data_IF_899260945846
#
_entry.id   IF_899260945846
#
_cell.length_a   1.000
_cell.length_b   1.000
_cell.length_c   1.000
_cell.angle_alpha   90.00
_cell.angle_beta   90.00
_cell.angle_gamma   90.00
#
_symmetry.space_group_name_H-M   'P 1'
#
loop_
_entity.id
_entity.type
_entity.pdbx_description
1 polymer ?
#
# COMPACT_ATOMS: atom_id res chain seq x y z
N UNK A 1 -14.77 9.85 3.26
CA UNK A 1 -13.87 9.19 2.33
C UNK A 1 -13.56 9.75 1.12
N UNK A 2 -12.14 9.52 0.74
CA UNK A 2 -12.04 10.39 -0.50
C UNK A 2 -11.94 9.09 -1.57
N UNK A 3 -12.57 8.76 -2.29
CA UNK A 3 -11.76 8.08 -3.19
C UNK A 3 -11.78 7.70 -4.33
N UNK A 4 -10.52 7.16 -4.95
CA UNK A 4 -10.07 7.20 -6.25
C UNK A 4 -10.76 7.67 -7.45
N UNK A 5 -10.94 8.26 -8.32
CA UNK A 5 -11.58 8.55 -9.38
C UNK A 5 -10.87 7.73 -10.69
N UNK A 6 -11.63 7.64 -12.41
CA UNK A 6 -11.46 7.35 -13.17
C UNK A 6 -11.00 5.31 -13.69
N UNK A 7 -11.61 4.68 -12.15
CA UNK A 7 -11.64 3.33 -11.77
C UNK A 7 -12.90 3.02 -12.17
N UNK A 8 -13.01 1.69 -12.80
CA UNK A 8 -13.92 1.02 -13.15
C UNK A 8 -15.51 1.37 -12.30
N UNK A 9 -16.87 1.42 -12.84
CA UNK A 9 -17.92 1.44 -11.86
C UNK A 9 -18.15 0.55 -10.78
N UNK A 10 -18.27 0.98 -9.65
CA UNK A 10 -18.23 0.13 -8.62
C UNK A 10 -16.97 -0.90 -7.55
N UNK A 11 -16.26 0.15 -8.17
CA UNK A 11 -14.58 -0.51 -7.75
C UNK A 11 -14.19 1.01 -6.74
N UNK A 12 -14.12 0.67 -5.42
CA UNK A 12 -13.57 1.61 -4.83
C UNK A 12 -12.39 1.43 -3.93
N UNK A 13 -11.49 2.73 -4.02
CA UNK A 13 -10.00 2.41 -4.30
C UNK A 13 -9.90 3.56 -3.20
N UNK A 14 -9.07 3.66 -1.99
CA UNK A 14 -8.54 4.90 -1.56
C UNK A 14 -7.65 4.52 -0.28
N UNK A 15 -6.92 5.82 0.53
CA UNK A 15 -5.65 5.64 1.51
C UNK A 15 -6.57 6.37 2.45
N UNK A 16 -6.44 6.02 3.68
CA UNK A 16 -6.78 6.97 5.15
C UNK A 16 -5.65 7.71 5.27
N UNK A 17 -5.96 9.07 6.15
CA UNK A 17 -5.16 10.31 6.21
C UNK A 17 -5.00 9.80 8.16
N UNK A 18 -3.83 10.82 8.25
CA UNK A 18 -3.85 10.99 9.72
C UNK A 18 -5.12 11.39 10.62
N UNK A 19 -5.23 12.46 10.07
CA UNK A 19 -6.77 13.17 10.31
C UNK A 19 -7.96 12.66 10.09
N UNK A 20 -8.94 12.07 11.10
CA UNK A 20 -9.99 11.19 10.69
C UNK A 20 -11.02 11.88 11.79
N UNK A 21 -12.35 12.29 11.06
CA UNK A 21 -13.15 12.82 12.39
C UNK A 21 -13.79 11.73 13.38
N UNK A 22 -13.70 11.11 13.27
CA UNK A 22 -13.33 9.89 14.60
C UNK A 22 -12.04 8.92 14.87
N UNK A 23 -11.29 9.75 14.27
CA UNK A 23 -9.75 9.30 15.59
C UNK A 23 -9.93 9.54 16.90
N UNK A 24 -10.02 8.57 17.37
CA UNK A 24 -9.93 7.94 18.95
C UNK A 24 -8.46 9.05 19.63
N UNK A 25 -9.04 9.90 20.84
CA UNK A 25 -7.27 9.90 21.39
C UNK A 25 -6.52 9.10 22.08
N UNK A 26 -4.85 9.34 22.11
CA UNK A 26 -3.89 8.14 23.05
C UNK A 26 -2.96 9.15 23.93
N UNK A 27 -2.56 8.13 24.32
CA UNK A 27 -1.57 8.53 25.40
C UNK A 27 -0.13 8.59 25.18
N UNK A 28 0.41 7.99 23.76
CA UNK A 28 1.09 8.18 23.05
C UNK A 28 1.42 9.47 21.92
N UNK A 29 1.34 10.56 22.06
CA UNK A 29 1.60 11.54 21.24
C UNK A 29 2.00 11.24 19.76
N UNK A 30 3.01 10.37 19.44
CA UNK A 30 3.60 9.88 18.16
C UNK A 30 2.65 8.91 17.16
N UNK A 31 1.32 8.46 18.07
CA UNK A 31 0.88 7.72 17.27
C UNK A 31 -1.16 8.23 17.16
N UNK A 32 -0.58 9.50 17.59
CA UNK A 32 -2.35 10.67 17.57
C UNK A 32 -2.76 10.61 16.38
N UNK A 33 -4.01 10.39 15.71
CA UNK A 33 -4.59 9.80 14.97
C UNK A 33 -5.32 9.05 14.09
N UNK A 34 -5.61 8.78 12.88
CA UNK A 34 -6.23 7.02 12.65
C UNK A 34 -5.51 6.45 12.77
N UNK A 35 -4.46 5.48 13.45
CA UNK A 35 -3.88 4.57 13.67
C UNK A 35 -4.94 3.62 13.29
N UNK A 36 -4.31 2.38 12.20
CA UNK A 36 -4.75 1.08 11.97
C UNK A 36 -4.12 -0.25 12.47
N UNK A 37 -2.76 0.06 12.42
CA UNK A 37 -1.81 -0.77 12.75
C UNK A 37 -1.94 -1.18 14.39
N UNK A 38 -1.69 -2.91 14.83
CA UNK A 38 -1.79 -3.14 15.87
C UNK A 38 -0.20 -3.71 16.27
N UNK A 39 0.46 -3.57 15.35
CA UNK A 39 1.64 -3.83 15.49
C UNK A 39 3.21 -2.57 15.85
N UNK A 40 2.75 -1.61 16.02
CA UNK A 40 3.42 -0.20 16.61
C UNK A 40 3.19 0.00 17.66
N UNK A 41 2.66 -1.03 18.65
CA UNK A 41 2.72 -0.75 19.96
C UNK A 41 1.51 0.56 20.77
N UNK A 42 0.49 0.84 19.57
CA UNK A 42 -0.78 1.61 20.46
C UNK A 42 -1.45 0.82 20.96
N UNK A 43 -2.61 1.03 21.86
CA UNK A 43 -3.87 0.72 22.62
C UNK A 43 -4.53 -0.59 21.84
N UNK A 44 -4.71 -1.48 21.53
CA UNK A 44 -5.11 -2.70 20.69
C UNK A 44 -6.81 -2.56 20.79
N UNK A 45 -7.05 -1.79 21.71
CA UNK A 45 -8.73 -1.76 21.83
C UNK A 45 -8.91 -0.56 20.55
N UNK A 46 -7.95 0.64 20.94
CA UNK A 46 -8.18 1.85 20.17
C UNK A 46 -8.17 1.67 18.48
N UNK A 47 -6.75 1.06 18.34
CA UNK A 47 -7.19 0.31 17.13
C UNK A 47 -7.93 -0.62 16.47
N UNK A 48 -8.56 -1.39 17.01
CA UNK A 48 -9.60 -2.47 16.72
C UNK A 48 -10.98 -1.41 16.82
N UNK A 49 -11.24 -0.33 17.25
CA UNK A 49 -12.08 0.54 17.36
C UNK A 49 -11.86 1.60 15.62
N UNK A 50 -11.19 1.86 15.73
CA UNK A 50 -10.27 2.54 14.18
C UNK A 50 -10.80 1.65 12.60
N UNK A 51 -10.69 0.60 13.31
CA UNK A 51 -10.59 -0.48 12.02
C UNK A 51 -12.53 -1.05 11.96
N UNK A 52 -12.98 -1.27 13.25
CA UNK A 52 -14.24 -0.94 13.52
C UNK A 52 -15.18 0.21 12.47
N UNK A 53 -14.82 1.28 12.79
CA UNK A 53 -14.97 2.87 12.21
C UNK A 53 -15.21 2.75 10.68
N UNK A 54 -14.18 2.36 10.41
CA UNK A 54 -13.85 1.92 8.75
C UNK A 54 -14.80 1.11 7.91
N UNK A 55 -15.20 -0.04 8.96
CA UNK A 55 -15.61 -1.06 8.40
C UNK A 55 -17.06 -0.70 8.19
N UNK A 56 -17.87 0.12 9.22
CA UNK A 56 -18.71 0.38 9.09
C UNK A 56 -18.80 2.02 8.10
N UNK A 57 -17.96 2.42 7.62
CA UNK A 57 -17.88 3.62 6.63
C UNK A 57 -17.87 2.39 5.46
N UNK A 58 -17.16 1.53 5.07
CA UNK A 58 -17.50 0.73 3.59
C UNK A 58 -18.96 -0.07 4.09
N UNK A 59 -19.55 -0.39 4.73
CA UNK A 59 -20.49 -0.99 4.48
C UNK A 59 -21.82 -0.28 4.16
N UNK A 60 -21.74 1.15 4.15
CA UNK A 60 -22.17 1.87 3.49
C UNK A 60 -22.18 1.50 1.51
N UNK A 61 -21.34 0.80 1.55
CA UNK A 61 -20.86 0.68 0.13
C UNK A 61 -21.47 -1.19 -0.01
N UNK A 62 -21.65 -1.94 0.72
CA UNK A 62 -22.25 -2.99 0.75
C UNK A 62 -21.06 -4.05 1.14
N UNK A 63 -19.99 -3.30 2.06
CA UNK A 63 -18.76 -3.90 2.21
C UNK A 63 -19.23 -4.93 3.75
N UNK A 64 -18.87 -6.20 3.84
CA UNK A 64 -19.27 -7.03 5.14
C UNK A 64 -17.69 -7.27 5.76
N UNK A 65 -16.86 -7.27 5.60
CA UNK A 65 -15.88 -8.00 5.66
C UNK A 65 -14.33 -7.33 5.16
N UNK A 66 -13.31 -7.32 5.91
CA UNK A 66 -11.94 -6.49 5.67
C UNK A 66 -11.75 -6.97 5.85
N UNK A 67 -10.35 -8.03 5.08
CA UNK A 67 -9.26 -8.59 5.43
C UNK A 67 -7.53 -7.28 5.53
N UNK A 68 -7.06 -7.84 6.45
CA UNK A 68 -5.46 -7.44 6.50
C UNK A 68 -4.68 -8.38 6.46
N UNK A 69 -3.11 -8.46 6.39
CA UNK A 69 -2.09 -9.21 6.63
C UNK A 69 -0.86 -9.04 7.69
N UNK A 70 -0.19 -9.39 8.12
CA UNK A 70 1.26 -9.54 8.88
C UNK A 70 2.14 -9.34 8.12
N UNK A 71 1.96 -8.07 7.45
CA UNK A 71 3.10 -7.75 6.63
C UNK A 71 4.27 -7.56 6.99
N UNK A 72 5.07 -8.36 6.11
CA UNK A 72 6.82 -8.84 6.36
C UNK A 72 7.68 -8.20 5.72
N UNK A 73 7.21 -7.24 4.27
CA UNK A 73 8.02 -7.10 3.10
C UNK A 73 8.84 -8.25 2.16
N UNK A 74 7.64 -9.30 2.22
CA UNK A 74 7.92 -10.47 1.44
C UNK A 74 7.70 -10.13 0.16
N UNK A 75 7.10 -11.36 -0.53
CA UNK A 75 6.67 -11.94 -1.81
C UNK A 75 5.61 -12.22 -2.22
N UNK A 76 4.76 -12.74 -0.78
CA UNK A 76 3.68 -13.31 -0.46
C UNK A 76 2.46 -12.78 -0.59
N UNK A 77 1.90 -13.76 -2.07
CA UNK A 77 0.45 -13.14 -2.06
C UNK A 77 -0.79 -13.95 -1.86
N UNK A 78 -1.83 -13.98 -1.39
CA UNK A 78 -3.08 -14.72 -1.13
C UNK A 78 -4.44 -14.31 -1.53
N UNK A 79 -4.84 -15.07 -2.18
CA UNK A 79 -6.29 -15.12 -2.62
C UNK A 79 -7.31 -15.00 -1.46
N UNK A 80 -8.29 -14.14 -1.93
CA UNK A 80 -8.93 -13.92 -0.66
C UNK A 80 -10.49 -14.53 -0.94
N UNK A 81 -11.03 -15.27 -0.25
CA UNK A 81 -12.87 -15.90 -0.89
C UNK A 81 -13.04 -16.21 0.65
N UNK A 82 -14.05 -17.17 0.74
CA UNK A 82 -15.32 -17.64 1.59
C UNK A 82 -14.42 -18.33 2.98
N UNK A 83 -13.46 -18.67 2.39
CA UNK A 83 -12.23 -19.80 2.54
C UNK A 83 -11.27 -19.26 3.69
N UNK A 84 -11.14 -18.03 3.46
CA UNK A 84 -9.85 -17.15 4.33
C UNK A 84 -10.52 -17.58 5.40
N UNK A 85 -9.12 -17.66 6.48
CA UNK A 85 -8.85 -17.95 7.79
C UNK A 85 -9.56 -16.54 8.74
N UNK A 86 -9.89 -16.37 9.87
CA UNK A 86 -10.41 -15.53 11.01
C UNK A 86 -9.08 -15.24 11.55
N UNK A 87 -7.71 -14.64 10.79
CA UNK A 87 -6.35 -14.87 11.27
C UNK A 87 -5.67 -13.99 10.39
N UNK A 88 -4.69 -12.87 11.06
CA UNK A 88 -3.80 -12.83 10.19
C UNK A 88 -2.83 -13.49 9.18
N UNK A 89 -3.33 -13.50 7.69
CA UNK A 89 -1.92 -13.90 7.15
C UNK A 89 -0.29 -13.69 6.97
N UNK A 90 0.44 -14.04 7.07
CA UNK A 90 1.92 -13.73 6.43
C UNK A 90 1.76 -13.11 4.97
N UNK A 91 1.98 -11.91 4.67
CA UNK A 91 2.15 -11.74 3.02
C UNK A 91 1.99 -10.37 3.27
N UNK A 92 2.15 -9.87 1.82
CA UNK A 92 2.19 -8.32 1.54
C UNK A 92 1.26 -8.22 -0.02
N UNK A 93 0.63 -9.01 -0.41
CA UNK A 93 -0.52 -9.04 -1.20
C UNK A 93 -1.92 -10.04 -1.12
N UNK A 94 -2.59 -9.09 -1.36
CA UNK A 94 -4.31 -9.75 -1.47
C UNK A 94 -4.83 -9.68 -2.94
N UNK A 95 -5.47 -10.34 -3.16
CA UNK A 95 -6.00 -10.28 -4.43
C UNK A 95 -7.95 -10.85 -4.13
N UNK A 96 -8.99 -10.26 -4.50
CA UNK A 96 -9.96 -10.90 -4.26
C UNK A 96 -10.98 -10.83 -5.92
N UNK A 97 -11.58 -11.45 -5.49
CA UNK A 97 -12.96 -11.45 -6.76
C UNK A 97 -14.37 -11.61 -6.26
N UNK A 98 -14.29 -11.44 -4.66
CA UNK A 98 -15.56 -11.92 -3.88
C UNK A 98 -16.07 -10.13 -3.66
N UNK A 99 -17.29 -9.67 -3.84
CA UNK A 99 -17.92 -8.31 -3.70
C UNK A 99 -18.16 -8.09 -2.23
N UNK A 100 -18.07 -6.99 -1.60
CA UNK A 100 -18.29 -6.43 -0.44
C UNK A 100 -17.19 -6.93 0.38
N UNK A 101 -16.25 -7.53 0.28
CA UNK A 101 -14.55 -7.77 0.64
C UNK A 101 -13.84 -6.99 0.94
N UNK A 102 -13.44 -6.03 1.29
CA UNK A 102 -12.33 -5.06 1.59
C UNK A 102 -10.72 -6.05 2.05
N UNK A 103 -9.99 -5.23 0.96
CA UNK A 103 -8.32 -5.92 0.95
C UNK A 103 -7.74 -4.91 1.68
N UNK A 104 -7.09 -4.49 2.82
CA UNK A 104 -6.66 -3.34 3.62
C UNK A 104 -5.40 -3.44 3.62
N UNK A 105 -3.92 -2.53 3.27
CA UNK A 105 -2.87 -2.41 3.33
C UNK A 105 -2.31 -1.65 4.39
N UNK A 106 -1.41 -1.51 5.24
CA UNK A 106 -0.94 -0.67 6.26
C UNK A 106 0.31 -0.08 5.81
N UNK A 107 0.66 0.96 5.70
CA UNK A 107 1.56 1.65 5.14
C UNK A 107 2.30 2.82 6.03
N UNK A 108 3.56 3.15 6.09
CA UNK A 108 3.97 4.37 6.64
C UNK A 108 5.36 4.36 5.61
N UNK A 109 5.11 5.70 4.53
CA UNK A 109 6.43 5.35 3.82
C UNK A 109 6.36 4.37 2.39
N UNK A 110 6.21 3.08 3.16
CA UNK A 110 6.30 2.07 2.05
C UNK A 110 5.26 2.13 0.92
N UNK A 111 5.31 1.76 -0.31
CA UNK A 111 4.48 1.63 -1.43
C UNK A 111 3.57 0.82 -1.25
N UNK A 112 2.31 1.61 -1.49
CA UNK A 112 1.17 0.90 -1.64
C UNK A 112 0.65 0.96 -3.25
N UNK A 113 0.41 -0.62 -3.96
CA UNK A 113 0.15 -0.83 -5.27
C UNK A 113 -1.38 -1.56 -5.06
N UNK A 114 -2.16 -0.92 -5.66
CA UNK A 114 -3.47 -1.71 -5.83
C UNK A 114 -4.06 -1.99 -7.15
N UNK A 115 -4.33 -2.99 -7.66
CA UNK A 115 -4.76 -3.64 -9.03
C UNK A 115 -6.10 -3.64 -9.38
N UNK A 116 -6.30 -3.86 -10.79
CA UNK A 116 -7.69 -4.36 -11.45
C UNK A 116 -7.62 -4.62 -12.84
N UNK A 117 -8.46 -5.50 -12.80
CA UNK A 117 -8.58 -5.84 -14.16
C UNK A 117 -10.07 -5.12 -14.69
N UNK A 118 -10.25 -4.97 -16.21
CA UNK A 118 -11.04 -3.50 -16.73
C UNK A 118 -12.51 -3.60 -16.62
N UNK A 119 -12.84 -4.91 -16.12
CA UNK A 119 -14.47 -5.28 -15.71
C UNK A 119 -14.86 -4.46 -14.35
N UNK A 120 -13.60 -4.24 -13.51
CA UNK A 120 -13.93 -4.45 -12.52
C UNK A 120 -14.40 -5.31 -11.27
N UNK A 121 -14.22 -6.96 -11.33
CA UNK A 121 -14.64 -7.85 -11.10
C UNK A 121 -14.17 -8.77 -10.37
N UNK A 122 -12.44 -7.83 -10.57
CA UNK A 122 -10.87 -8.46 -9.76
C UNK A 122 -9.90 -7.08 -9.21
N UNK A 123 -9.67 -7.30 -8.09
CA UNK A 123 -8.67 -6.71 -7.35
C UNK A 123 -7.89 -7.14 -6.89
N UNK A 124 -6.95 -6.57 -6.81
CA UNK A 124 -6.00 -6.63 -5.79
C UNK A 124 -4.92 -5.52 -5.04
N UNK A 125 -4.89 -5.69 -3.58
CA UNK A 125 -3.68 -4.72 -2.82
C UNK A 125 -3.09 -5.23 -2.39
N UNK A 126 -1.79 -4.40 -2.45
CA UNK A 126 -0.07 -4.77 -2.21
C UNK A 126 0.65 -4.04 -1.17
N UNK A 127 1.05 -4.13 -0.61
CA UNK A 127 2.53 -3.28 0.32
C UNK A 127 4.02 -3.71 -0.44
N UNK A 128 4.29 -2.55 -1.25
CA UNK A 128 5.41 -2.74 -2.08
C UNK A 128 7.15 -1.66 -1.29
N UNK A 129 7.11 -2.34 0.00
CA UNK A 129 7.96 -1.85 0.59
C UNK A 129 9.55 -2.35 -0.74
N UNK A 130 10.90 -1.29 -0.24
CA UNK A 130 11.85 -1.62 -1.50
C UNK A 130 12.27 -3.31 -1.79
N UNK A 131 12.16 -4.29 -0.31
CA UNK A 131 12.63 -5.59 -0.07
C UNK A 131 11.33 -6.39 -1.45
N UNK A 132 10.06 -5.90 -0.88
CA UNK A 132 9.17 -6.82 -1.69
C UNK A 132 8.88 -6.88 -3.30
N UNK A 133 9.24 -5.03 -3.57
CA UNK A 133 9.04 -4.71 -4.98
C UNK A 133 10.42 -5.01 -5.84
N UNK A 134 11.79 -5.42 -5.35
CA UNK A 134 12.60 -5.58 -5.65
C UNK A 134 12.53 -7.38 -5.96
N UNK A 135 12.24 -8.06 -4.78
CA UNK A 135 11.94 -9.30 -4.92
C UNK A 135 10.51 -9.44 -6.06
N UNK A 136 10.00 -9.20 -6.24
CA UNK A 136 9.14 -8.82 -7.12
C UNK A 136 7.50 -9.19 -6.79
N UNK A 137 6.87 -8.58 -5.74
CA UNK A 137 5.49 -8.44 -5.27
C UNK A 137 4.83 -8.19 -6.28
N UNK A 138 4.86 -7.26 -6.91
CA UNK A 138 4.22 -6.87 -8.24
C UNK A 138 3.95 -8.11 -9.60
N UNK A 139 4.88 -8.71 -9.76
CA UNK A 139 4.60 -9.51 -10.53
C UNK A 139 3.96 -10.67 -9.76
N UNK A 140 4.42 -11.28 -8.98
CA UNK A 140 3.44 -12.48 -8.15
C UNK A 140 1.84 -11.84 -7.33
N UNK A 141 2.02 -10.75 -7.54
CA UNK A 141 0.22 -10.09 -7.48
C UNK A 141 -0.50 -10.35 -8.37
N UNK A 142 0.12 -10.51 -9.70
CA UNK A 142 -0.05 -9.80 -11.34
C UNK A 142 -0.40 -11.73 -11.45
N UNK A 143 0.43 -12.28 -11.27
CA UNK A 143 0.51 -13.91 -11.43
C UNK A 143 -0.79 -14.41 -10.79
N UNK A 144 -0.91 -13.87 -9.40
CA UNK A 144 -2.03 -14.85 -8.37
C UNK A 144 -3.30 -13.93 -8.96
N UNK A 145 -3.25 -12.84 -10.03
CA UNK A 145 -4.66 -12.80 -10.62
C UNK A 145 -4.85 -14.07 -11.56
N UNK A 146 -6.54 -13.77 -11.72
CA UNK A 146 -7.10 -14.83 -12.59
C UNK A 146 -7.52 -13.96 -13.63
N UNK A 147 -7.56 -12.60 -13.78
CA UNK A 147 -7.38 -11.64 -15.06
C UNK A 147 -6.33 -11.08 -14.67
N UNK A 148 -5.84 -10.52 -16.10
CA UNK A 148 -5.05 -9.40 -16.00
C UNK A 148 -4.86 -8.11 -15.72
N UNK A 149 -4.45 -7.64 -14.62
CA UNK A 149 -4.97 -6.23 -14.53
C UNK A 149 -4.42 -4.97 -15.87
N UNK A 150 -5.58 -4.15 -15.67
CA UNK A 150 -5.31 -3.24 -17.08
C UNK A 150 -5.07 -1.93 -16.54
N UNK A 151 -5.36 -1.67 -15.11
CA UNK A 151 -4.88 -0.49 -14.25
C UNK A 151 -4.49 -0.58 -12.89
N UNK A 152 -3.49 0.52 -12.55
CA UNK A 152 -2.90 -0.02 -11.35
C UNK A 152 -3.21 1.47 -10.26
N UNK A 153 -3.52 1.99 -9.15
CA UNK A 153 -3.23 2.79 -8.52
C UNK A 153 -1.92 2.95 -7.32
N UNK A 154 -1.37 3.49 -7.48
CA UNK A 154 -0.29 4.15 -6.43
C UNK A 154 -0.38 5.05 -5.60
N UNK A 155 -0.74 4.58 -4.35
CA UNK A 155 -1.22 5.47 -2.96
C UNK A 155 0.06 6.27 -2.33
N UNK A 156 0.05 7.22 -1.65
CA UNK A 156 1.10 7.84 -1.06
C UNK A 156 2.11 7.31 -0.22
N UNK A 157 3.38 7.45 -0.56
CA UNK A 157 4.73 6.55 -0.58
C UNK A 157 5.79 7.36 0.22
N UNK A 158 7.07 7.47 0.60
CA UNK A 158 7.90 8.42 0.27
C UNK A 158 8.45 8.72 -1.03
N UNK A 159 8.69 10.02 -1.41
CA UNK A 159 9.05 10.32 -2.75
C UNK A 159 10.63 10.46 -2.85
N UNK A 160 11.20 10.74 -4.16
CA UNK A 160 12.48 10.36 -4.44
C UNK A 160 13.63 11.14 -3.27
N UNK A 161 12.99 12.59 -3.02
CA UNK A 161 13.49 13.55 -2.55
C UNK A 161 13.97 13.09 -1.21
N UNK A 162 13.19 12.38 -0.11
CA UNK A 162 13.45 11.77 0.97
C UNK A 162 13.56 10.34 1.01
N UNK A 163 13.89 9.75 0.05
CA UNK A 163 14.42 8.21 0.36
C UNK A 163 15.40 7.88 -0.10
N UNK A 164 16.60 8.19 0.59
CA UNK A 164 17.55 7.97 1.00
C UNK A 164 17.91 6.22 1.16
N UNK A 165 18.75 5.70 0.26
CA UNK A 165 18.75 4.37 0.30
C UNK A 165 20.83 4.01 0.22
N UNK A 166 21.28 2.88 0.79
CA UNK A 166 22.36 2.48 0.07
C UNK A 166 22.91 1.92 -1.62
N UNK A 167 23.92 1.84 -1.84
CA UNK A 167 23.82 1.16 -3.21
C UNK A 167 23.55 -0.31 -2.91
N UNK A 168 23.63 -1.07 -2.04
CA UNK A 168 22.84 -2.18 -2.19
C UNK A 168 21.31 -2.00 -2.77
N UNK A 169 20.66 -1.36 -2.38
CA UNK A 169 19.29 -1.32 -2.48
C UNK A 169 19.25 -0.52 -4.12
N UNK A 170 20.05 -0.10 -4.61
CA UNK A 170 20.42 0.40 -5.94
C UNK A 170 20.18 -1.36 -6.86
N UNK A 171 21.58 -1.41 -6.34
CA UNK A 171 22.08 -3.18 -6.59
C UNK A 171 20.72 -4.11 -7.12
N UNK A 172 19.92 -3.90 -5.91
CA UNK A 172 18.68 -5.14 -5.81
C UNK A 172 17.67 -4.82 -7.01
N UNK A 173 17.33 -3.71 -7.59
CA UNK A 173 17.03 -3.33 -8.67
C UNK A 173 17.74 -3.42 -9.88
N UNK A 174 18.89 -2.83 -10.01
CA UNK A 174 18.97 -2.47 -11.47
C UNK A 174 19.93 -3.95 -11.80
N UNK A 175 20.67 -4.73 -11.71
CA UNK A 175 20.67 -6.22 -11.46
C UNK A 175 19.62 -6.83 -12.16
N UNK A 176 18.33 -6.64 -11.88
CA UNK A 176 16.66 -7.60 -12.60
C UNK A 176 16.48 -6.72 -13.87
N UNK A 177 16.76 -5.46 -13.58
CA UNK A 177 16.27 -4.47 -14.61
C UNK A 177 17.63 -3.02 -14.71
N UNK A 178 17.88 -3.29 -15.57
CA UNK A 178 19.09 -2.11 -15.71
C UNK A 178 18.71 -0.67 -16.54
N UNK A 179 17.42 -0.80 -16.98
CA UNK A 179 16.42 0.20 -17.45
C UNK A 179 15.58 1.26 -15.96
N UNK A 180 15.65 0.84 -14.85
CA UNK A 180 15.97 1.22 -13.50
C UNK A 180 16.62 2.40 -13.14
N UNK A 181 17.98 2.39 -13.44
CA UNK A 181 19.00 2.88 -13.28
C UNK A 181 18.78 4.65 -13.29
N UNK A 182 17.53 5.32 -13.97
CA UNK A 182 17.19 6.38 -14.12
C UNK A 182 16.13 7.10 -12.81
N UNK A 183 15.71 5.86 -11.99
CA UNK A 183 14.62 5.93 -11.29
C UNK A 183 15.24 5.89 -9.86
N UNK A 184 17.22 6.37 -9.84
CA UNK A 184 17.82 6.51 -8.62
C UNK A 184 18.85 7.83 -8.90
N UNK A 185 18.66 8.85 -7.69
CA UNK A 185 19.57 10.17 -8.06
C UNK A 185 20.92 10.05 -7.03
N UNK A 186 21.95 10.56 -7.42
CA UNK A 186 22.94 10.08 -6.59
C UNK A 186 22.34 11.41 -5.15
N UNK A 187 23.01 10.78 -3.76
CA UNK A 187 22.84 11.34 -2.47
C UNK A 187 24.12 12.31 -2.43
N UNK A 188 24.04 13.11 -1.61
CA UNK A 188 25.59 13.71 -0.92
C UNK A 188 26.06 13.12 -0.50
N UNK A 189 25.71 11.75 0.32
CA UNK A 189 27.12 11.08 0.65
C UNK A 189 27.70 10.11 -0.01
N UNK A 190 28.74 9.10 -0.21
CA UNK A 190 29.31 8.35 -1.37
C UNK A 190 28.47 7.24 -0.87
N UNK A 191 28.20 6.54 -1.73
CA UNK A 191 26.98 4.94 -1.71
C UNK A 191 26.05 5.36 -1.24
N UNK A 192 25.23 6.77 -1.42
CA UNK A 192 23.99 6.69 -1.23
C UNK A 192 23.32 7.57 -2.30
N UNK A 193 21.95 7.41 -2.52
CA UNK A 193 21.28 7.18 -3.57
C UNK A 193 19.97 7.17 -3.11
N UNK A 194 18.99 8.54 -3.91
CA UNK A 194 17.79 8.79 -3.81
C UNK A 194 16.81 8.04 -4.30
N UNK A 195 15.72 6.67 -4.35
CA UNK A 195 15.60 5.76 -5.23
C UNK A 195 13.65 6.61 -5.46
N UNK A 196 13.38 6.37 -6.77
CA UNK A 196 11.95 6.73 -6.85
C UNK A 196 11.32 5.32 -7.00
N UNK A 197 10.52 5.13 -5.97
CA UNK A 197 9.62 4.00 -5.48
C UNK A 197 8.41 3.98 -6.63
N UNK A 198 8.06 5.36 -7.11
CA UNK A 198 6.51 5.00 -7.92
C UNK A 198 7.67 5.46 -9.07
N UNK A 199 8.79 5.79 -9.93
CA UNK A 199 9.12 5.24 -10.97
C UNK A 199 9.23 3.63 -11.47
N UNK A 200 10.09 3.07 -9.88
CA UNK A 200 9.87 1.60 -10.45
C UNK A 200 8.60 0.42 -10.07
N UNK A 201 8.10 1.28 -9.30
CA UNK A 201 6.76 0.29 -10.03
C UNK A 201 5.91 0.85 -11.02
N UNK A 202 5.93 1.99 -11.39
CA UNK A 202 5.40 2.31 -13.06
C UNK A 202 6.22 1.25 -14.27
N UNK A 203 7.31 1.35 -14.45
CA UNK A 203 8.12 0.61 -14.55
C UNK A 203 8.10 -0.87 -14.82
N UNK A 204 7.26 -1.78 -13.80
CA UNK A 204 7.59 -3.29 -13.62
C UNK A 204 6.32 -3.27 -14.02
N UNK A 205 5.05 -1.95 -13.67
CA UNK A 205 3.54 -2.26 -14.12
C UNK A 205 3.50 -2.47 -15.36
N UNK A 206 4.04 -1.36 -16.17
CA UNK A 206 4.42 -1.43 -17.70
C UNK A 206 4.91 -2.98 -18.51
N UNK A 207 5.75 -3.27 -17.65
CA UNK A 207 6.56 -4.34 -18.59
C UNK A 207 5.53 -5.61 -18.39
N UNK A 208 4.88 -5.62 -17.22
CA UNK A 208 3.48 -6.76 -17.03
C UNK A 208 2.25 -6.71 -17.84
N UNK A 209 2.26 -5.45 -18.88
CA UNK A 209 1.38 -4.76 -19.96
C UNK A 209 -0.07 -3.79 -18.98
N UNK A 210 0.01 -3.39 -18.02
CA UNK A 210 -0.65 -2.46 -17.27
C UNK A 210 -0.22 -0.99 -17.75
N UNK A 211 -1.37 -0.84 -18.84
CA UNK A 211 -1.54 0.50 -19.44
C UNK A 211 -1.72 1.61 -18.64
N UNK A 212 -2.85 1.47 -17.34
CA UNK A 212 -3.16 3.12 -16.96
C UNK A 212 -2.55 2.54 -15.16
N UNK A 213 -1.80 3.88 -15.11
CA UNK A 213 -1.18 3.71 -13.66
C UNK A 213 -1.26 4.60 -13.43
N UNK A 214 -2.26 5.30 -12.21
CA UNK A 214 -2.67 6.49 -11.69
C UNK A 214 -2.40 7.07 -10.40
N UNK A 215 -2.35 8.48 -10.11
CA UNK A 215 -1.80 8.31 -8.47
C UNK A 215 0.31 8.64 -8.20
N UNK A 216 0.54 8.02 -7.50
CA UNK A 216 1.95 8.28 -6.91
C UNK A 216 2.83 9.50 -7.38
N UNK A 217 1.78 10.40 -6.64
CA UNK A 217 1.97 12.29 -6.84
C UNK A 217 2.02 12.48 -5.42
N UNK A 218 2.43 11.76 -4.24
CA UNK A 218 2.32 12.03 -2.63
C UNK A 218 3.37 11.59 -2.20
N UNK A 219 3.37 13.07 -1.15
CA UNK A 219 4.97 11.90 0.03
C UNK A 219 4.65 12.07 1.33
N UNK A 220 4.50 10.86 1.57
CA UNK A 220 4.64 10.68 3.40
C UNK A 220 5.23 11.01 3.85
N UNK A 221 6.33 11.47 3.98
CA UNK A 221 7.70 12.01 4.46
C UNK A 221 7.41 13.86 4.61
N UNK A 222 6.78 14.13 3.68
CA UNK A 222 6.93 15.80 3.52
C UNK A 222 5.15 16.32 4.20
N UNK A 223 4.08 15.78 3.68
CA UNK A 223 2.67 16.15 4.03
C UNK A 223 2.56 15.66 5.21
N UNK A 224 2.89 16.17 6.44
CA UNK A 224 3.10 15.95 7.53
C UNK A 224 1.77 15.96 8.15
N UNK A 225 0.54 16.52 8.25
CA UNK A 225 -0.62 16.47 8.49
C UNK A 225 -1.43 15.34 8.11
N UNK A 226 -1.58 15.25 6.50
CA UNK A 226 -1.80 14.05 5.71
C UNK A 226 -1.86 12.68 5.97
N UNK A 227 -0.22 12.01 6.22
CA UNK A 227 0.42 10.86 6.35
C UNK A 227 1.35 10.92 7.67
N UNK A 228 0.66 9.25 8.11
CA UNK A 228 2.36 8.58 8.87
C UNK A 228 3.55 8.61 7.89
N UNK A 229 4.48 8.72 8.34
CA UNK A 229 5.89 8.27 7.96
C UNK A 229 7.26 7.86 8.81
N UNK A 230 7.61 6.95 8.59
CA UNK A 230 8.73 5.85 9.15
C UNK A 230 10.27 6.48 9.78
N UNK A 231 10.17 6.98 8.24
CA UNK A 231 11.64 7.91 7.96
C UNK A 231 11.50 8.97 8.77
N UNK A 232 10.16 9.40 8.97
CA UNK A 232 10.45 10.37 9.73
C UNK A 232 9.86 10.47 11.18
N UNK A 233 9.74 9.56 11.76
CA UNK A 233 9.16 9.32 13.12
C UNK A 233 9.15 7.48 13.35
N UNK A 234 10.15 6.89 13.89
CA UNK A 234 10.24 5.56 13.87
C UNK A 234 8.95 4.99 14.38
N UNK A 235 8.53 6.41 15.69
CA UNK A 235 7.53 4.91 16.26
C UNK A 235 6.31 6.38 15.89
N UNK A 236 5.19 5.70 14.85
CA UNK A 236 4.73 6.40 14.07
C UNK A 236 3.31 5.21 13.93
N UNK A 237 2.46 5.91 13.60
CA UNK A 237 1.27 5.35 13.00
C UNK A 237 1.11 4.53 11.83
N UNK A 238 0.13 3.80 11.27
CA UNK A 238 -0.09 3.50 9.70
C UNK A 238 -1.11 4.02 9.45
N UNK A 239 -0.95 4.68 7.91
CA UNK A 239 -2.00 4.22 7.07
C UNK A 239 -2.59 3.47 6.13
N UNK A 240 -3.97 3.26 5.90
CA UNK A 240 -4.37 2.31 5.41
C UNK A 240 -4.58 2.34 3.89
N UNK A 241 -3.93 1.71 3.28
CA UNK A 241 -4.70 1.90 1.49
C UNK A 241 -5.69 0.61 1.36
N UNK A 242 -6.69 0.55 0.82
CA UNK A 242 -7.64 -0.35 0.76
C UNK A 242 -8.29 -0.32 -0.71
N UNK A 243 -9.17 -1.69 -0.98
CA UNK A 243 -10.05 -1.44 -2.25
C UNK A 243 -10.63 -2.58 -1.86
N UNK A 244 -11.63 -2.40 -2.54
CA UNK A 244 -13.32 -3.01 -2.89
C UNK A 244 -14.17 -2.93 -4.26
N UNK A 245 -14.93 -4.03 -4.21
CA UNK A 245 -16.07 -4.30 -5.22
C UNK A 245 -17.50 -4.46 -4.56
#
# INVERSE_FOLDING_TARGET
>A
MEFVQGLPQGVFVGQTRVQHPLALPTGQVELSGFNLALHVKDEAQRVQQHRMILLDEFAKFGVKKMTWMTQTHSTICHTVNEQIPFKALIGDGLVTQTKGHALMMMTADCLPVVLGNAEGTEVANLHAGWRGLAGGIIENTVTAMQNPPTWAWLGAAISQPCFEIGAEVKAAFCDKYPELETAFVEGVAPNKFHADLYAIARFILQSLGVQQVLGGDRCSYQQVEEYFSYRRDAKTGRMATFVFM
#
